data_IF_604822286115
#
_entry.id   IF_604822286115
#
_cell.length_a   1.000
_cell.length_b   1.000
_cell.length_c   1.000
_cell.angle_alpha   90.00
_cell.angle_beta   90.00
_cell.angle_gamma   90.00
#
_symmetry.space_group_name_H-M   'P 1'
#
loop_
_entity.id
_entity.type
_entity.pdbx_description
1 polymer ?
#
# COMPACT_ATOMS: atom_id res chain seq x y z
N UNK A 1 35.07 18.75 3.49
CA UNK A 1 34.08 19.16 4.73
C UNK A 1 34.03 20.49 4.43
N UNK A 2 32.89 20.21 4.12
CA UNK A 2 31.90 21.94 4.06
C UNK A 2 31.17 22.15 5.47
N UNK A 3 31.62 23.00 5.75
CA UNK A 3 31.20 23.70 6.96
C UNK A 3 29.50 23.34 7.20
N UNK A 4 29.38 22.34 8.49
CA UNK A 4 27.89 22.47 8.37
C UNK A 4 26.99 23.48 8.69
N UNK A 5 26.13 24.35 8.08
CA UNK A 5 25.53 25.37 8.13
C UNK A 5 24.68 25.25 9.74
N UNK A 6 25.28 26.63 10.22
CA UNK A 6 24.57 26.99 11.50
C UNK A 6 22.95 27.29 11.36
N UNK A 7 22.54 27.00 10.32
CA UNK A 7 20.89 27.12 9.70
C UNK A 7 20.04 25.56 9.61
N UNK A 8 20.62 24.49 9.80
CA UNK A 8 19.72 23.36 10.12
C UNK A 8 19.16 23.21 11.18
N UNK A 9 17.79 22.78 10.72
CA UNK A 9 16.26 22.92 11.60
C UNK A 9 17.09 21.99 12.63
N UNK A 10 16.62 21.99 13.85
CA UNK A 10 17.12 21.03 15.01
C UNK A 10 15.80 20.84 16.23
N UNK A 11 14.84 21.56 15.61
CA UNK A 11 14.14 21.64 16.48
C UNK A 11 12.58 20.90 15.71
N UNK A 12 12.50 19.74 16.31
CA UNK A 12 11.57 18.65 16.22
C UNK A 12 10.10 19.19 16.11
N UNK A 13 9.44 20.29 16.81
CA UNK A 13 8.09 21.10 16.36
C UNK A 13 8.14 21.81 15.16
N UNK A 14 9.48 22.32 14.90
CA UNK A 14 9.57 23.19 13.73
C UNK A 14 9.36 22.36 12.33
N UNK A 15 10.81 21.24 12.40
CA UNK A 15 10.61 19.98 11.12
C UNK A 15 9.41 19.46 11.12
N UNK A 16 8.59 18.97 12.54
CA UNK A 16 6.83 18.70 12.01
C UNK A 16 6.01 18.89 11.18
N UNK A 17 6.31 20.70 11.81
CA UNK A 17 5.27 21.32 11.22
C UNK A 17 5.68 21.67 9.65
N UNK A 18 6.77 21.58 9.29
CA UNK A 18 7.23 21.82 7.81
C UNK A 18 6.87 20.83 7.15
N UNK A 19 6.72 19.60 7.71
CA UNK A 19 6.04 17.92 6.58
C UNK A 19 4.82 18.34 6.65
N UNK A 20 4.07 18.83 7.59
CA UNK A 20 3.04 19.18 7.89
C UNK A 20 2.61 20.07 6.51
N UNK A 21 2.80 21.09 6.55
CA UNK A 21 3.01 22.05 5.72
C UNK A 21 3.21 21.45 4.05
N UNK A 22 3.85 20.77 4.22
CA UNK A 22 4.21 20.10 2.92
C UNK A 22 2.82 18.92 2.54
N UNK A 23 2.63 18.23 3.17
CA UNK A 23 1.76 17.22 2.91
C UNK A 23 -0.18 17.96 2.99
N UNK A 24 0.08 19.52 3.12
CA UNK A 24 -1.23 20.03 3.82
C UNK A 24 -0.79 20.97 1.84
N UNK A 25 -0.03 21.27 1.85
CA UNK A 25 0.29 22.03 0.25
C UNK A 25 -0.10 21.07 -0.91
N UNK A 26 0.15 19.40 -0.69
CA UNK A 26 0.34 18.91 -1.91
C UNK A 26 -1.15 18.36 -2.09
N UNK A 27 -1.88 18.48 -0.79
CA UNK A 27 -3.38 17.95 -1.25
C UNK A 27 -4.46 19.12 -1.65
N UNK A 28 -3.90 19.98 -1.46
CA UNK A 28 -4.54 21.66 -1.27
C UNK A 28 -4.38 21.47 -3.26
N UNK A 29 -3.22 21.50 -3.41
CA UNK A 29 -2.60 22.08 -4.81
C UNK A 29 -3.46 20.75 -5.78
N UNK A 30 -3.53 19.34 -5.25
CA UNK A 30 -4.26 18.52 -5.57
C UNK A 30 -5.69 18.94 -6.08
N UNK A 31 -6.28 19.08 -4.84
CA UNK A 31 -7.87 20.07 -5.10
C UNK A 31 -8.22 20.66 -6.07
N UNK A 32 -7.09 21.79 -6.42
CA UNK A 32 -7.46 22.88 -7.10
C UNK A 32 -7.58 22.05 -8.84
N UNK A 33 -8.91 22.91 -9.57
CA UNK A 33 -9.61 22.78 -10.48
C UNK A 33 -9.02 23.49 -11.59
N UNK A 34 -8.19 22.80 -12.84
CA UNK A 34 -7.64 22.84 -13.65
C UNK A 34 -6.74 22.30 -14.65
N UNK A 35 -6.45 22.17 -15.56
CA UNK A 35 -6.06 20.93 -16.42
C UNK A 35 -4.56 20.92 -16.50
N UNK A 36 -3.50 22.27 -15.62
CA UNK A 36 -2.71 22.01 -15.29
C UNK A 36 -2.34 21.29 -14.10
N UNK A 37 -2.97 21.07 -13.28
CA UNK A 37 -2.76 20.15 -11.53
C UNK A 37 -3.10 19.12 -12.32
N UNK A 38 -4.57 18.73 -12.75
CA UNK A 38 -4.59 17.34 -12.90
C UNK A 38 -3.67 16.98 -13.82
N UNK A 39 -3.56 17.08 -14.96
CA UNK A 39 -1.66 16.80 -15.46
C UNK A 39 -0.68 16.44 -14.66
N UNK A 40 -0.53 17.26 -13.61
CA UNK A 40 0.50 17.60 -13.09
C UNK A 40 0.58 16.08 -11.94
N UNK A 41 -0.60 15.88 -10.83
CA UNK A 41 -0.79 14.95 -10.56
C UNK A 41 -0.98 13.58 -11.30
N UNK A 42 -1.12 13.45 -12.56
CA UNK A 42 -1.84 12.40 -12.89
C UNK A 42 0.08 11.61 -13.28
N UNK A 43 1.04 12.49 -13.75
CA UNK A 43 2.83 12.04 -13.76
C UNK A 43 3.09 12.04 -12.51
N UNK A 44 3.04 12.57 -11.40
CA UNK A 44 3.77 12.89 -10.56
C UNK A 44 2.72 13.08 -9.03
N UNK A 45 2.03 11.76 -8.31
CA UNK A 45 1.31 11.87 -7.41
C UNK A 45 1.61 11.86 -5.96
N UNK A 46 0.52 12.67 -5.35
CA UNK A 46 1.02 13.37 -4.41
C UNK A 46 1.39 12.92 -2.90
N UNK A 47 1.59 11.30 -3.21
CA UNK A 47 2.77 10.11 -2.26
C UNK A 47 4.07 10.14 -2.36
N UNK A 48 4.42 10.57 -4.15
CA UNK A 48 5.73 10.84 -4.05
C UNK A 48 6.14 12.13 -3.71
N UNK A 49 5.05 13.03 -3.87
CA UNK A 49 5.58 14.48 -3.53
C UNK A 49 5.67 14.57 -1.63
N UNK A 50 5.00 13.83 -1.30
CA UNK A 50 5.09 13.41 0.47
C UNK A 50 6.29 12.87 0.65
N UNK A 51 6.84 11.95 0.12
CA UNK A 51 8.27 11.93 0.02
C UNK A 51 9.19 12.47 -0.36
N UNK A 52 9.24 12.62 -1.77
CA UNK A 52 10.53 13.32 -2.03
C UNK A 52 10.94 15.06 -1.48
N UNK A 53 9.71 15.44 -1.57
CA UNK A 53 10.00 16.83 -0.82
C UNK A 53 10.88 16.83 0.31
N UNK A 54 10.48 16.10 1.23
CA UNK A 54 11.14 16.30 2.25
C UNK A 54 12.56 15.22 2.45
N UNK A 55 13.05 14.92 1.14
CA UNK A 55 14.12 14.05 1.35
C UNK A 55 14.96 15.20 0.26
N UNK A 56 14.33 16.01 -0.43
CA UNK A 56 15.01 17.08 -0.92
C UNK A 56 15.51 18.15 0.37
N UNK A 57 14.46 18.40 0.72
CA UNK A 57 15.21 19.37 1.91
C UNK A 57 16.12 18.82 3.24
N UNK A 58 16.22 17.45 3.22
CA UNK A 58 16.85 16.91 4.35
C UNK A 58 18.54 16.68 3.27
N UNK A 59 18.52 15.94 2.04
CA UNK A 59 19.22 16.14 1.18
C UNK A 59 20.51 17.25 1.00
N UNK A 60 19.27 18.40 0.92
CA UNK A 60 19.96 20.17 1.09
C UNK A 60 20.75 20.40 2.34
N UNK A 61 20.23 19.67 3.72
CA UNK A 61 21.06 19.49 5.04
C UNK A 61 20.09 20.59 5.36
N UNK A 62 18.89 21.00 5.48
CA UNK A 62 17.92 21.60 5.85
C UNK A 62 17.42 21.59 7.43
N UNK A 63 17.44 20.16 8.00
CA UNK A 63 16.88 19.38 8.89
C UNK A 63 18.47 19.19 9.55
N UNK A 64 18.64 18.96 10.79
CA UNK A 64 19.63 18.90 11.71
C UNK A 64 19.59 17.56 11.62
N UNK A 65 20.97 16.34 11.74
CA UNK A 65 21.18 15.20 11.65
C UNK A 65 19.95 14.76 13.23
N UNK A 66 19.56 13.51 12.81
CA UNK A 66 18.44 12.68 14.01
C UNK A 66 17.07 13.32 14.16
N UNK A 67 16.80 14.64 13.78
CA UNK A 67 15.35 15.18 13.84
C UNK A 67 14.50 14.41 13.07
N UNK A 68 14.74 14.24 11.93
CA UNK A 68 14.10 13.06 10.58
C UNK A 68 13.96 11.69 11.83
N UNK A 69 15.44 11.05 12.11
CA UNK A 69 14.68 9.27 13.11
C UNK A 69 13.65 9.90 14.04
N UNK A 70 13.73 11.07 14.90
CA UNK A 70 13.12 10.84 15.80
C UNK A 70 11.22 11.37 15.44
N UNK A 71 11.25 11.76 14.45
CA UNK A 71 9.78 12.11 14.13
C UNK A 71 9.46 10.79 13.11
N UNK A 72 10.05 9.96 12.65
CA UNK A 72 10.10 8.67 12.38
C UNK A 72 9.66 7.54 13.21
N UNK A 73 10.57 7.51 14.17
CA UNK A 73 10.48 6.41 15.77
C UNK A 73 8.99 7.13 16.12
N UNK A 74 8.04 7.97 16.20
CA UNK A 74 7.10 8.54 16.79
C UNK A 74 6.24 7.81 15.53
N UNK A 75 6.15 8.17 14.49
CA UNK A 75 5.57 7.81 13.13
C UNK A 75 5.29 6.12 13.14
N UNK A 76 6.37 5.81 13.45
CA UNK A 76 6.33 4.03 13.07
C UNK A 76 6.09 3.52 14.19
N UNK A 77 6.04 3.71 15.22
CA UNK A 77 5.22 3.65 16.53
C UNK A 77 4.23 3.31 16.58
N UNK A 78 3.66 4.53 16.49
CA UNK A 78 2.10 4.76 16.71
C UNK A 78 1.11 5.06 15.82
N UNK A 79 1.79 5.77 14.34
CA UNK A 79 0.70 6.41 13.49
C UNK A 79 0.69 5.02 12.34
N UNK A 80 1.86 3.93 12.38
CA UNK A 80 1.72 3.53 11.09
C UNK A 80 0.71 2.29 11.98
N UNK A 81 0.71 1.35 13.17
CA UNK A 81 -0.12 0.38 13.53
C UNK A 81 -1.38 0.92 13.58
N UNK A 82 -1.82 1.99 14.03
CA UNK A 82 -3.17 2.92 13.66
C UNK A 82 -3.92 3.12 12.52
N UNK A 83 -2.48 3.10 11.53
CA UNK A 83 -3.04 3.10 10.30
C UNK A 83 -3.68 2.02 9.83
N UNK A 84 -3.14 0.88 10.16
CA UNK A 84 -3.47 -0.44 9.89
C UNK A 84 -4.83 -1.27 9.98
N UNK A 85 -4.72 -0.49 11.28
CA UNK A 85 -6.01 -0.95 12.17
C UNK A 85 -7.48 0.12 11.39
N UNK A 86 -7.35 1.08 11.29
CA UNK A 86 -8.46 2.27 10.43
C UNK A 86 -8.75 1.74 9.41
N UNK A 87 -7.62 1.15 8.66
CA UNK A 87 -8.29 1.25 7.14
C UNK A 87 -9.08 -0.15 6.78
N UNK A 88 -8.10 -1.12 7.82
CA UNK A 88 -8.71 -3.08 7.97
C UNK A 88 -10.31 -2.71 8.80
N UNK A 89 -10.39 -2.31 9.19
CA UNK A 89 -11.89 -2.21 10.00
C UNK A 89 -12.85 -1.34 9.13
N UNK A 90 -12.51 -0.74 8.36
CA UNK A 90 -13.47 -0.62 7.89
C UNK A 90 -13.91 -1.24 6.12
N UNK A 91 -12.98 -2.62 6.48
CA UNK A 91 -14.27 -3.74 5.46
C UNK A 91 -15.09 -4.08 5.91
N UNK A 92 -15.76 -4.14 4.95
CA UNK A 92 -17.45 -4.66 4.94
C UNK A 92 -17.25 -6.16 4.20
N UNK A 93 -16.81 -6.99 5.35
CA UNK A 93 -16.53 -8.54 4.74
C UNK A 93 -18.14 -9.03 3.85
N UNK A 94 -19.49 -9.05 4.26
CA UNK A 94 -20.66 -9.26 3.63
C UNK A 94 -21.20 -8.76 2.48
N UNK A 95 -20.35 -7.47 2.10
CA UNK A 95 -20.78 -6.96 0.63
C UNK A 95 -19.42 -7.27 -0.68
N UNK A 96 -18.39 -7.46 0.31
CA UNK A 96 -17.06 -8.44 -0.75
C UNK A 96 -17.62 -9.45 -1.07
N UNK A 97 -18.25 -10.08 -0.39
CA UNK A 97 -18.92 -11.96 -0.45
C UNK A 97 -20.25 -11.61 -2.25
N UNK A 98 -20.72 -10.33 -1.43
CA UNK A 98 -21.64 -9.81 -2.06
C UNK A 98 -21.55 -9.85 -3.74
N UNK A 99 -20.14 -9.53 -4.25
CA UNK A 99 -19.62 -8.89 -5.28
C UNK A 99 -19.82 -10.22 -6.21
N UNK A 100 -19.88 -11.16 -5.74
CA UNK A 100 -19.63 -12.64 -6.41
C UNK A 100 -18.97 -13.41 -6.25
N UNK A 101 -18.31 -14.65 -6.43
CA UNK A 101 -17.31 -15.67 -6.56
C UNK A 101 -16.40 -15.25 -7.36
N UNK A 102 -16.57 -14.76 -8.54
CA UNK A 102 -15.57 -14.07 -10.17
C UNK A 102 -15.08 -12.94 -9.34
N UNK A 103 -15.71 -11.66 -8.72
CA UNK A 103 -14.75 -10.91 -8.27
C UNK A 103 -13.93 -10.94 -7.13
N UNK A 104 -13.97 -11.59 -6.07
CA UNK A 104 -13.44 -12.26 -5.18
C UNK A 104 -11.96 -13.36 -5.73
N UNK A 105 -12.40 -14.13 -6.84
CA UNK A 105 -11.67 -15.26 -7.10
C UNK A 105 -10.42 -14.09 -8.19
N UNK A 106 -11.02 -13.28 -8.93
CA UNK A 106 -10.23 -12.31 -9.63
C UNK A 106 -9.20 -11.41 -8.45
N UNK A 107 -9.64 -10.90 -7.50
CA UNK A 107 -9.14 -10.27 -6.44
C UNK A 107 -7.53 -11.26 -6.12
N UNK A 108 -7.99 -12.09 -5.55
CA UNK A 108 -7.19 -13.20 -5.09
C UNK A 108 -6.15 -13.62 -5.85
N UNK A 109 -6.39 -13.81 -7.11
CA UNK A 109 -5.68 -14.38 -8.48
C UNK A 109 -4.76 -13.11 -8.51
N UNK A 110 -5.12 -12.06 -8.41
CA UNK A 110 -3.78 -10.75 -8.68
C UNK A 110 -3.48 -10.83 -7.37
N UNK A 111 -3.84 -11.12 -6.14
CA UNK A 111 -3.14 -11.11 -5.38
C UNK A 111 -1.65 -12.26 -5.06
N UNK A 112 -2.06 -13.44 -5.67
CA UNK A 112 -1.42 -14.97 -5.55
C UNK A 112 -0.43 -14.67 -6.93
N UNK A 113 -0.92 -13.48 -7.80
CA UNK A 113 0.06 -13.51 -9.20
C UNK A 113 1.35 -12.53 -8.88
N UNK A 114 1.15 -11.82 -7.83
CA UNK A 114 1.68 -10.51 -6.90
C UNK A 114 2.93 -11.06 -6.62
N UNK A 115 2.16 -12.15 -5.56
CA UNK A 115 3.03 -13.03 -4.53
C UNK A 115 3.93 -14.31 -5.28
N UNK A 116 4.17 -14.64 -5.93
CA UNK A 116 4.39 -15.48 -7.42
C UNK A 116 5.41 -14.98 -7.79
N UNK A 117 5.26 -14.40 -8.85
CA UNK A 117 5.90 -13.13 -10.32
C UNK A 117 7.12 -12.27 -9.24
N UNK A 118 6.51 -12.16 -8.12
CA UNK A 118 7.77 -11.45 -7.42
C UNK A 118 9.50 -11.99 -7.12
N UNK A 119 9.65 -13.73 -6.10
CA UNK A 119 10.42 -14.09 -6.46
C UNK A 119 10.65 -14.76 -8.45
N UNK A 120 9.91 -14.46 -8.73
CA UNK A 120 10.23 -15.41 -10.44
C UNK A 120 10.71 -13.86 -10.90
N UNK A 121 10.26 -12.98 -10.52
CA UNK A 121 10.96 -11.90 -11.53
C UNK A 121 12.46 -11.60 -10.87
N UNK A 122 12.73 -11.66 -9.82
CA UNK A 122 13.79 -11.40 -8.85
C UNK A 122 14.85 -13.18 -9.38
N UNK A 123 14.23 -14.31 -9.43
CA UNK A 123 15.90 -14.74 -9.65
C UNK A 123 15.86 -14.79 -11.02
N UNK A 124 15.53 -14.24 -12.03
CA UNK A 124 15.19 -13.84 -13.78
C UNK A 124 16.50 -12.73 -13.58
N UNK A 125 16.24 -11.84 -13.05
CA UNK A 125 16.84 -10.78 -12.20
C UNK A 125 18.25 -11.07 -12.45
N UNK A 126 18.69 -12.17 -10.90
CA UNK A 126 20.03 -12.90 -10.55
C UNK A 126 20.16 -13.41 -11.74
N UNK A 127 19.68 -14.39 -12.33
CA UNK A 127 20.09 -14.92 -13.48
C UNK A 127 20.98 -14.60 -14.46
N UNK A 128 20.53 -13.03 -15.07
CA UNK A 128 20.82 -12.25 -15.78
C UNK A 128 22.06 -11.49 -15.33
N UNK A 129 21.78 -10.67 -14.39
CA UNK A 129 22.88 -10.12 -13.46
C UNK A 129 22.93 -10.16 -12.56
N UNK A 130 24.23 -10.96 -11.99
CA UNK A 130 24.27 -12.06 -10.68
C UNK A 130 25.08 -10.74 -9.40
N UNK A 131 25.76 -9.62 -10.24
CA UNK A 131 26.04 -8.53 -9.42
C UNK A 131 25.31 -8.08 -8.77
N UNK A 132 23.94 -7.67 -9.09
CA UNK A 132 23.21 -6.56 -8.86
C UNK A 132 22.18 -7.20 -7.14
N UNK A 133 23.44 -8.80 -7.17
CA UNK A 133 22.55 -9.40 -5.65
C UNK A 133 23.87 -10.22 -4.89
N UNK A 134 24.81 -9.22 -5.00
CA UNK A 134 25.96 -9.32 -4.64
C UNK A 134 26.41 -9.10 -3.16
N UNK A 135 25.11 -8.46 -2.46
CA UNK A 135 24.42 -7.86 -1.27
C UNK A 135 23.34 -8.50 -0.93
N UNK A 136 22.85 -8.77 0.11
CA UNK A 136 21.49 -9.65 0.66
C UNK A 136 20.52 -8.39 0.79
N UNK A 137 20.72 -7.25 0.44
CA UNK A 137 19.91 -6.08 0.47
C UNK A 137 18.71 -5.80 -0.11
N UNK A 138 18.59 -6.17 -2.00
CA UNK A 138 17.80 -6.14 -2.65
C UNK A 138 16.17 -6.29 -2.43
N UNK A 139 16.53 -7.86 -2.38
CA UNK A 139 14.73 -8.61 -2.07
C UNK A 139 14.47 -8.19 -0.64
N UNK A 140 14.96 -7.49 0.16
CA UNK A 140 14.64 -6.37 1.50
C UNK A 140 13.63 -5.75 0.81
N UNK A 141 14.23 -4.83 -0.21
CA UNK A 141 13.64 -3.41 -0.68
C UNK A 141 12.72 -3.72 -1.91
N UNK A 142 12.92 -5.07 -2.35
CA UNK A 142 11.40 -5.28 -2.96
C UNK A 142 10.12 -6.07 -2.02
N UNK A 143 10.20 -6.56 -0.64
CA UNK A 143 9.77 -6.70 0.09
C UNK A 143 8.57 -5.39 0.25
N UNK A 144 8.74 -4.22 -0.01
CA UNK A 144 8.25 -3.26 0.37
C UNK A 144 7.34 -3.06 -0.59
N UNK A 145 7.67 -3.49 -1.97
CA UNK A 145 6.69 -3.26 -3.18
C UNK A 145 5.59 -4.17 -3.43
N UNK A 146 6.03 -5.53 -2.60
CA UNK A 146 5.48 -6.59 -2.50
C UNK A 146 3.74 -6.45 -1.70
N UNK A 147 4.57 -5.57 -0.61
CA UNK A 147 3.15 -5.19 0.61
C UNK A 147 2.48 -4.25 -0.14
N UNK A 148 3.09 -3.13 -0.48
CA UNK A 148 2.46 -2.26 -1.46
C UNK A 148 1.42 -2.85 -2.73
N UNK A 149 1.97 -3.56 -3.51
CA UNK A 149 1.53 -4.11 -4.58
C UNK A 149 -0.23 -5.35 -3.85
N UNK A 150 0.13 -5.59 -2.60
CA UNK A 150 -0.94 -6.26 -2.37
C UNK A 150 -2.09 -5.84 -1.18
N UNK A 151 -1.28 -4.93 -0.51
CA UNK A 151 -2.03 -4.04 0.39
C UNK A 151 -1.41 -2.56 0.39
N UNK A 152 -1.10 -2.25 -0.70
CA UNK A 152 -1.45 -0.40 -0.64
C UNK A 152 -0.03 -0.14 0.72
N UNK A 153 -0.06 1.37 0.82
CA UNK A 153 1.46 2.04 1.41
C UNK A 153 1.38 1.82 2.76
N UNK A 154 0.65 1.27 3.94
CA UNK A 154 0.35 1.03 5.01
C UNK A 154 1.85 -0.48 5.40
N UNK A 155 1.49 -1.33 4.22
CA UNK A 155 1.89 -3.00 4.35
C UNK A 155 3.04 -2.39 3.80
N UNK A 156 3.40 -1.54 2.81
CA UNK A 156 4.73 -1.28 2.25
C UNK A 156 5.42 -0.79 3.27
N UNK A 157 4.79 0.28 4.14
CA UNK A 157 6.00 0.79 5.52
C UNK A 157 5.54 -0.48 6.28
N UNK A 158 4.62 -1.34 6.66
CA UNK A 158 5.28 -2.63 7.53
C UNK A 158 6.12 -3.45 7.23
N UNK A 159 6.14 -3.84 5.67
CA UNK A 159 7.53 -4.85 5.16
C UNK A 159 8.84 -4.12 5.13
N UNK A 160 9.19 -2.58 4.91
CA UNK A 160 10.10 -1.42 4.87
C UNK A 160 11.01 -1.74 6.87
N UNK A 161 9.94 -1.94 7.77
CA UNK A 161 10.22 -2.19 9.37
C UNK A 161 10.73 -3.54 9.55
N UNK A 162 9.77 -4.32 9.00
CA UNK A 162 9.65 -5.91 9.17
C UNK A 162 11.21 -6.43 8.62
N UNK A 163 11.80 -6.30 7.23
CA UNK A 163 12.82 -6.68 6.70
C UNK A 163 13.67 -5.77 6.92
N UNK A 164 13.82 -4.45 7.41
CA UNK A 164 14.61 -3.88 7.99
C UNK A 164 15.39 -3.02 6.25
N UNK A 165 14.20 -2.77 5.68
CA UNK A 165 15.52 -1.66 4.09
C UNK A 165 15.65 -0.78 4.81
N UNK A 166 16.42 -0.15 4.04
CA UNK A 166 17.38 0.62 4.10
C UNK A 166 16.16 2.25 3.54
N UNK A 167 16.36 3.80 4.03
CA UNK A 167 15.46 4.71 3.61
C UNK A 167 15.69 4.70 2.23
N UNK A 168 16.91 5.11 2.35
CA UNK A 168 17.49 5.18 0.93
C UNK A 168 16.70 4.29 -0.72
N UNK A 169 17.05 2.80 -0.33
CA UNK A 169 16.38 1.74 -0.50
C UNK A 169 14.99 1.43 -0.84
N UNK A 170 14.27 2.54 -0.04
CA UNK A 170 12.75 2.19 0.25
C UNK A 170 12.37 2.86 -0.33
N UNK A 171 13.20 4.25 -0.44
CA UNK A 171 12.57 5.54 -1.42
C UNK A 171 12.34 5.15 -2.60
N UNK A 172 13.66 4.28 -3.13
CA UNK A 172 13.96 3.99 -4.52
C UNK A 172 12.34 3.10 -4.34
N UNK A 173 11.95 1.84 -4.24
CA UNK A 173 11.11 1.04 -4.08
C UNK A 173 9.56 2.00 -4.29
N UNK A 174 9.50 2.74 -3.47
CA UNK A 174 8.13 4.04 -3.90
C UNK A 174 8.31 4.39 -5.06
N UNK A 175 9.82 4.96 -5.70
CA UNK A 175 9.42 4.99 -7.59
C UNK A 175 9.31 3.91 -8.26
N UNK A 176 9.68 2.58 -7.91
CA UNK A 176 9.58 1.31 -8.78
C UNK A 176 7.97 1.19 -8.50
N UNK A 177 7.22 1.21 -7.50
CA UNK A 177 5.38 0.68 -6.86
C UNK A 177 5.06 1.60 -7.83
N UNK A 178 5.51 2.80 -7.30
CA UNK A 178 4.76 4.45 -7.94
C UNK A 178 4.60 4.32 -9.62
N UNK A 179 5.64 4.07 -10.09
CA UNK A 179 5.63 3.93 -11.46
C UNK A 179 5.17 2.92 -12.66
N UNK A 180 5.89 1.44 -12.11
CA UNK A 180 4.98 0.31 -12.53
C UNK A 180 3.30 0.20 -12.40
N UNK A 181 2.75 0.75 -11.12
CA UNK A 181 1.82 0.89 -10.64
C UNK A 181 1.02 1.83 -11.84
N UNK A 182 1.23 2.79 -11.82
CA UNK A 182 0.65 4.26 -12.80
C UNK A 182 0.98 3.88 -14.30
N UNK A 183 1.43 2.80 -14.25
CA UNK A 183 1.73 2.12 -15.98
C UNK A 183 1.07 1.25 -16.24
N UNK A 184 0.64 0.35 -15.23
CA UNK A 184 -0.59 -0.50 -15.17
C UNK A 184 -1.90 0.09 -15.12
N UNK A 185 -2.40 0.89 -14.56
CA UNK A 185 -3.28 1.60 -13.99
C UNK A 185 -3.67 2.29 -15.50
N UNK A 186 -3.11 3.01 -16.44
CA UNK A 186 -2.61 3.88 -17.45
C UNK A 186 -3.70 2.29 -18.88
N UNK A 187 -2.89 1.28 -18.27
CA UNK A 187 -3.37 0.34 -19.94
C UNK A 187 -4.39 -0.45 -19.42
N UNK A 188 -4.57 -0.73 -17.84
CA UNK A 188 -6.00 -1.17 -18.03
C UNK A 188 -7.55 0.17 -18.78
N UNK A 189 -6.77 1.51 -18.33
CA UNK A 189 -7.61 2.53 -18.22
C UNK A 189 -8.07 2.66 -20.19
N UNK A 190 -7.15 2.50 -20.71
CA UNK A 190 -7.21 1.84 -22.50
C UNK A 190 -7.89 0.98 -22.82
N UNK A 191 -7.42 -0.18 -21.83
CA UNK A 191 -7.71 -1.39 -22.08
C UNK A 191 -9.48 -1.63 -21.82
N UNK A 192 -9.73 -0.58 -20.68
CA UNK A 192 -11.19 -0.63 -20.32
C UNK A 192 -12.40 -0.31 -21.35
N UNK A 193 -11.64 0.71 -22.33
CA UNK A 193 -12.31 1.51 -23.89
C UNK A 193 -12.53 -0.30 -24.77
N UNK A 194 -12.29 -1.02 -24.84
CA UNK A 194 -12.61 -2.16 -25.51
C UNK A 194 -12.60 -3.32 -24.75
N UNK A 195 -13.22 -3.21 -23.79
CA UNK A 195 -13.48 -4.78 -22.58
C UNK A 195 -14.55 -5.62 -23.48
N UNK A 196 -15.25 -5.49 -24.52
CA UNK A 196 -16.17 -6.28 -25.61
C UNK A 196 -15.19 -6.90 -26.09
N UNK A 197 -13.93 -6.53 -26.82
CA UNK A 197 -12.76 -7.20 -27.75
C UNK A 197 -12.43 -8.18 -26.40
N UNK A 198 -11.50 -7.70 -25.15
CA UNK A 198 -11.24 -8.41 -24.31
C UNK A 198 -12.21 -9.62 -23.72
N UNK A 199 -13.29 -9.24 -23.59
CA UNK A 199 -14.23 -10.31 -23.14
C UNK A 199 -14.23 -11.54 -24.16
N UNK A 200 -14.55 -11.10 -25.71
CA UNK A 200 -14.92 -12.19 -26.17
C UNK A 200 -13.50 -13.11 -26.12
N UNK A 201 -12.51 -12.52 -26.05
CA UNK A 201 -10.63 -13.08 -26.14
C UNK A 201 -10.71 -14.61 -24.20
N UNK A 202 -11.33 -13.69 -23.71
CA UNK A 202 -11.43 -14.46 -22.78
C UNK A 202 -12.21 -15.44 -22.19
N UNK A 203 -13.46 -15.02 -23.25
CA UNK A 203 -14.48 -16.03 -23.09
C UNK A 203 -15.76 -15.90 -22.21
N UNK A 204 -15.55 -14.40 -21.61
CA UNK A 204 -16.00 -13.62 -20.32
C UNK A 204 -17.97 -14.46 -20.42
N UNK A 205 -18.11 -14.38 -19.34
CA UNK A 205 -19.68 -14.53 -19.28
C UNK A 205 -20.13 -13.21 -17.99
N UNK A 206 -20.42 -12.11 -19.33
CA UNK A 206 -20.80 -10.54 -18.48
C UNK A 206 -22.31 -10.58 -17.80
N UNK A 207 -23.00 -11.60 -17.59
CA UNK A 207 -24.52 -11.76 -16.66
C UNK A 207 -24.26 -11.73 -15.24
N UNK A 208 -22.42 -11.73 -15.23
CA UNK A 208 -22.05 -11.46 -13.29
C UNK A 208 -22.14 -9.65 -13.04
N UNK A 209 -21.62 -8.96 -14.08
CA UNK A 209 -21.73 -7.69 -14.30
C UNK A 209 -23.17 -7.28 -13.68
N UNK A 210 -23.91 -7.65 -14.45
CA UNK A 210 -25.57 -6.70 -14.49
C UNK A 210 -26.12 -7.34 -13.16
N UNK A 211 -25.50 -8.41 -12.73
CA UNK A 211 -26.49 -8.89 -11.19
C UNK A 211 -25.22 -7.77 -9.86
N UNK A 212 -24.17 -7.48 -10.39
CA UNK A 212 -23.42 -6.64 -9.09
C UNK A 212 -23.72 -5.36 -9.41
N UNK A 213 -23.94 -4.74 -10.66
CA UNK A 213 -24.25 -3.13 -10.71
C UNK A 213 -25.94 -3.07 -10.27
N UNK A 214 -26.76 -4.06 -9.79
CA UNK A 214 -28.11 -3.95 -9.26
C UNK A 214 -28.24 -4.57 -7.87
N UNK A 215 -27.37 -5.40 -7.69
CA UNK A 215 -26.66 -5.46 -5.54
C UNK A 215 -25.90 -4.14 -5.31
N UNK A 216 -24.84 -2.94 -6.13
CA UNK A 216 -24.42 -2.03 -5.80
C UNK A 216 -26.06 -0.60 -5.71
N UNK A 217 -26.33 -0.57 -6.87
CA UNK A 217 -27.39 0.36 -6.95
C UNK A 217 -28.26 0.38 -5.91
N UNK A 218 -28.92 -0.41 -5.25
CA UNK A 218 -29.73 -0.63 -3.61
C UNK A 218 -29.23 -0.04 -2.64
N UNK A 219 -27.48 -0.04 -2.61
CA UNK A 219 -27.18 0.21 -1.65
C UNK A 219 -26.94 1.55 -1.54
N UNK A 220 -26.48 2.80 -2.28
CA UNK A 220 -25.85 3.91 -2.27
C UNK A 220 -26.21 4.63 -1.31
N UNK A 221 -27.58 5.16 -0.82
CA UNK A 221 -27.96 5.68 -0.14
C UNK A 221 -28.32 6.35 1.15
N UNK A 222 -27.50 5.86 1.68
CA UNK A 222 -27.64 5.60 3.54
C UNK A 222 -26.67 5.85 4.13
N UNK A 223 -25.01 5.75 4.15
CA UNK A 223 -24.43 5.65 5.52
C UNK A 223 -23.32 6.79 5.45
N UNK A 224 -23.43 8.23 4.33
CA UNK A 224 -21.92 8.77 5.64
C UNK A 224 -22.45 9.89 6.13
N UNK A 225 -22.26 10.34 7.15
CA UNK A 225 -22.58 11.25 8.18
C UNK A 225 -20.96 12.15 8.47
N UNK A 226 -21.14 13.37 8.71
CA UNK A 226 -20.25 14.15 9.28
C UNK A 226 -20.04 13.47 10.74
N UNK A 227 -18.89 13.53 10.96
CA UNK A 227 -18.46 12.93 12.66
C UNK A 227 -18.60 14.66 13.34
N UNK A 228 -19.06 13.66 14.49
CA UNK A 228 -18.76 14.63 15.73
C UNK A 228 -17.66 14.20 16.57
N UNK A 229 -17.76 15.56 17.43
CA UNK A 229 -16.40 15.35 18.55
C UNK A 229 -16.62 14.06 19.03
N UNK A 230 -18.01 13.33 19.40
CA UNK A 230 -17.84 11.89 20.39
C UNK A 230 -17.56 10.94 19.40
N UNK A 231 -17.73 11.23 18.13
CA UNK A 231 -16.81 9.99 16.97
C UNK A 231 -15.87 9.67 16.98
N UNK A 232 -15.28 11.06 17.01
CA UNK A 232 -13.67 11.28 16.69
C UNK A 232 -12.98 10.60 17.88
N UNK A 233 -13.68 11.11 19.28
CA UNK A 233 -12.68 10.46 20.44
C UNK A 233 -12.61 9.18 20.82
N UNK A 234 -14.14 8.59 20.34
CA UNK A 234 -14.19 7.09 20.87
C UNK A 234 -13.06 6.55 19.58
N UNK A 235 -13.05 7.02 18.27
CA UNK A 235 -12.50 6.23 17.31
C UNK A 235 -10.59 6.54 17.65
N UNK A 236 -10.26 7.40 18.12
CA UNK A 236 -8.63 7.93 18.49
C UNK A 236 -8.66 7.01 19.98
N UNK A 237 -9.52 7.32 20.89
CA UNK A 237 -9.61 5.72 22.47
C UNK A 237 -9.39 4.74 21.68
N UNK A 238 -10.08 4.60 21.08
CA UNK A 238 -10.36 2.96 20.44
C UNK A 238 -9.15 2.43 19.83
N UNK A 239 -8.44 3.04 19.01
CA UNK A 239 -7.32 3.27 17.94
C UNK A 239 -6.43 2.99 18.49
N UNK A 240 -6.01 3.73 19.49
CA UNK A 240 -4.03 3.76 20.50
C UNK A 240 -4.53 3.05 21.44
N UNK A 241 -5.36 2.63 22.25
CA UNK A 241 -5.84 1.85 22.92
C UNK A 241 -4.96 0.08 22.36
N UNK A 242 -5.87 -0.52 21.35
CA UNK A 242 -5.82 -1.21 20.55
C UNK A 242 -3.91 -1.78 19.76
N UNK A 243 -2.92 0.19 19.77
CA UNK A 243 -2.39 -0.43 19.11
C UNK A 243 -1.35 -0.34 20.38
N UNK A 244 -1.21 -0.03 21.60
CA UNK A 244 -0.86 -0.17 22.60
C UNK A 244 -0.59 -1.69 23.54
N UNK A 245 -2.35 -2.59 23.09
CA UNK A 245 -2.21 -3.75 23.32
C UNK A 245 -1.13 -4.61 22.10
N UNK A 246 -1.92 -4.36 20.54
CA UNK A 246 -0.78 -4.65 19.70
C UNK A 246 0.61 -4.98 20.15
N UNK A 247 1.31 -3.52 20.61
CA UNK A 247 2.62 -3.54 21.42
C UNK A 247 3.12 -4.78 22.38
N UNK A 248 2.02 -4.34 23.11
CA UNK A 248 2.34 -5.25 24.69
C UNK A 248 2.41 -6.50 24.30
N UNK A 249 1.33 -7.32 23.69
CA UNK A 249 1.34 -8.55 23.09
C UNK A 249 2.36 -9.21 22.35
N UNK A 250 2.63 -8.56 21.24
CA UNK A 250 3.51 -8.46 20.26
C UNK A 250 5.54 -8.85 20.75
N UNK A 251 5.54 -7.86 21.90
CA UNK A 251 6.71 -8.22 22.61
C UNK A 251 6.24 -9.13 23.55
N UNK A 252 5.35 -9.35 24.42
CA UNK A 252 5.46 -11.32 24.76
C UNK A 252 5.38 -12.23 24.07
N UNK A 253 4.67 -12.33 22.95
CA UNK A 253 5.07 -13.30 21.57
C UNK A 253 5.79 -13.55 21.45
N UNK A 254 6.98 -12.59 21.09
CA UNK A 254 8.25 -12.38 20.43
C UNK A 254 9.42 -12.58 21.09
N UNK A 255 9.08 -12.44 22.17
CA UNK A 255 9.73 -12.87 23.88
C UNK A 255 9.69 -14.55 23.77
N UNK A 256 8.83 -14.86 23.75
CA UNK A 256 8.66 -16.39 23.72
C UNK A 256 9.48 -17.09 22.45
N UNK A 257 9.34 -16.13 20.96
CA UNK A 257 9.94 -16.93 20.23
C UNK A 257 11.55 -16.96 20.06
N UNK A 258 11.95 -15.78 21.08
CA UNK A 258 13.54 -15.26 20.57
C UNK A 258 14.59 -16.64 20.92
N UNK A 259 14.34 -17.51 21.66
CA UNK A 259 15.49 -18.56 22.43
C UNK A 259 15.40 -19.67 20.92
N UNK A 260 14.24 -19.38 19.69
CA UNK A 260 14.46 -20.04 18.34
C UNK A 260 15.05 -19.62 17.41
N UNK A 261 16.07 -20.34 17.17
CA UNK A 261 17.25 -19.55 15.78
C UNK A 261 16.43 -19.78 14.72
N UNK A 262 15.30 -20.14 14.01
CA UNK A 262 14.21 -20.46 13.46
C UNK A 262 13.69 -19.51 13.35
N UNK A 263 12.89 -19.07 14.23
CA UNK A 263 12.19 -17.81 14.58
C UNK A 263 12.83 -16.54 14.22
N UNK A 264 13.92 -16.51 14.72
CA UNK A 264 14.66 -15.44 14.39
C UNK A 264 15.01 -15.31 12.59
N UNK A 265 15.11 -16.65 12.10
CA UNK A 265 14.87 -16.58 10.71
C UNK A 265 14.13 -16.00 10.01
N UNK A 266 12.93 -16.46 10.32
CA UNK A 266 11.39 -15.70 9.83
C UNK A 266 10.84 -14.97 10.72
N UNK A 267 11.32 -14.18 11.41
CA UNK A 267 11.05 -13.30 11.95
C UNK A 267 9.38 -12.85 12.98
N UNK A 268 9.84 -14.44 13.37
CA UNK A 268 9.18 -14.73 14.23
C UNK A 268 9.11 -13.84 15.93
N UNK A 269 10.58 -13.98 16.08
CA UNK A 269 11.50 -13.23 17.07
C UNK A 269 11.22 -11.77 17.10
N UNK A 270 10.42 -11.17 16.14
CA UNK A 270 10.13 -9.90 16.18
C UNK A 270 9.19 -8.86 16.94
N UNK A 271 9.11 -8.07 17.60
CA UNK A 271 7.79 -7.58 18.17
C UNK A 271 6.94 -6.76 17.27
N UNK A 272 7.59 -6.07 16.48
CA UNK A 272 6.94 -5.62 15.16
C UNK A 272 6.11 -6.35 14.21
N UNK A 273 6.93 -7.54 13.95
CA UNK A 273 6.04 -8.53 13.15
C UNK A 273 5.04 -8.86 13.85
N UNK A 274 4.94 -9.35 15.29
CA UNK A 274 3.38 -9.50 15.61
C UNK A 274 2.36 -8.41 16.03
N UNK A 275 3.46 -7.36 16.39
CA UNK A 275 2.61 -6.14 16.30
C UNK A 275 1.53 -5.77 15.36
N UNK A 276 2.31 -6.06 13.85
CA UNK A 276 1.38 -5.92 12.85
C UNK A 276 0.33 -6.64 12.65
N UNK A 277 0.83 -8.20 12.67
CA UNK A 277 0.08 -9.38 12.68
C UNK A 277 -1.25 -9.36 13.60
N UNK A 278 -1.05 -8.95 14.77
CA UNK A 278 -2.21 -8.21 15.95
C UNK A 278 -3.54 -7.43 15.13
N UNK A 279 -2.47 -6.19 14.90
CA UNK A 279 -3.37 -5.27 14.77
C UNK A 279 -3.89 -5.12 13.37
N UNK A 280 -3.90 -5.80 12.39
CA UNK A 280 -4.83 -6.38 11.46
C UNK A 280 -5.41 -7.22 11.56
N UNK A 281 -5.83 -8.65 12.71
CA UNK A 281 -6.28 -9.02 13.08
C UNK A 281 -7.28 -8.52 13.63
N UNK A 282 -6.72 -7.74 14.68
CA UNK A 282 -7.88 -6.75 15.69
C UNK A 282 -8.94 -5.92 14.28
N UNK A 283 -8.10 -5.20 13.58
CA UNK A 283 -8.95 -4.88 12.74
C UNK A 283 -10.28 -5.71 11.60
N UNK A 284 -9.58 -6.94 11.59
CA UNK A 284 -10.45 -7.45 10.62
C UNK A 284 -11.92 -8.09 11.82
N UNK A 285 -11.41 -8.93 12.92
CA UNK A 285 -12.36 -8.69 14.39
C UNK A 285 -13.17 -8.05 14.16
N UNK A 286 -12.84 -6.42 13.84
CA UNK A 286 -13.68 -4.77 14.44
C UNK A 286 -14.26 -4.81 13.28
N UNK A 287 -13.82 -5.23 11.91
CA UNK A 287 -14.63 -5.17 10.59
C UNK A 287 -16.12 -6.22 10.53
N UNK A 288 -16.33 -7.00 11.70
CA UNK A 288 -17.68 -7.96 11.78
C UNK A 288 -18.17 -7.21 12.83
N UNK A 289 -18.11 -5.95 13.41
CA UNK A 289 -18.57 -5.39 14.45
C UNK A 289 -19.31 -4.32 14.45
N UNK A 290 -20.08 -3.94 15.08
CA UNK A 290 -20.37 -2.55 14.99
C UNK A 290 -19.34 -1.46 14.88
N UNK A 291 -18.22 -1.63 15.75
CA UNK A 291 -17.28 -0.94 15.23
C UNK A 291 -16.93 -0.24 14.08
N UNK A 292 -17.23 -1.35 13.14
CA UNK A 292 -16.96 -0.77 11.37
C UNK A 292 -17.42 0.88 11.10
N UNK A 293 -18.69 0.74 11.76
CA UNK A 293 -19.60 2.02 11.68
C UNK A 293 -18.29 3.37 11.63
N UNK A 294 -17.60 3.56 12.39
CA UNK A 294 -16.32 4.47 12.67
C UNK A 294 -16.10 4.85 11.43
N UNK A 295 -16.12 3.90 10.05
CA UNK A 295 -15.92 4.19 8.74
C UNK A 295 -16.73 5.16 8.28
N UNK A 296 -17.94 4.95 8.81
CA UNK A 296 -19.00 5.90 8.31
C UNK A 296 -18.74 7.68 8.46
N UNK A 297 -17.82 7.71 9.56
CA UNK A 297 -17.29 8.80 10.03
C UNK A 297 -16.38 9.27 9.35
N UNK A 298 -15.29 8.42 8.71
CA UNK A 298 -13.92 8.58 7.92
C UNK A 298 -12.80 7.68 8.82
N UNK A 299 -12.92 6.62 9.79
CA UNK A 299 -11.86 5.88 9.88
C UNK A 299 -10.68 6.02 8.81
N UNK A 300 -10.76 5.15 7.80
CA UNK A 300 -10.15 5.03 6.76
C UNK A 300 -9.59 6.30 6.37
N UNK A 301 -10.05 7.26 6.12
CA UNK A 301 -9.38 8.34 5.76
C UNK A 301 -8.30 9.15 7.08
N UNK A 302 -8.95 8.69 7.89
CA UNK A 302 -7.56 9.55 8.89
C UNK A 302 -6.31 8.10 8.81
N UNK A 303 -7.12 7.00 9.04
CA UNK A 303 -6.12 6.35 8.63
C UNK A 303 -4.57 6.25 7.58
N UNK A 304 -5.47 6.83 6.58
CA UNK A 304 -4.60 7.66 5.26
C UNK A 304 -3.90 8.80 5.39
N UNK A 305 -4.56 10.08 6.24
CA UNK A 305 -3.67 10.82 7.13
C UNK A 305 -2.22 10.30 7.66
N UNK A 306 -2.49 9.03 8.46
CA UNK A 306 -1.55 8.89 9.18
C UNK A 306 -0.05 8.06 8.32
N UNK A 307 -0.44 7.76 7.36
CA UNK A 307 0.23 7.53 6.24
C UNK A 307 1.09 8.38 5.70
N UNK A 308 0.72 9.29 5.21
CA UNK A 308 1.06 10.53 4.75
C UNK A 308 2.11 10.85 5.71
N UNK A 309 1.65 11.17 6.84
CA UNK A 309 2.60 11.74 7.97
C UNK A 309 3.81 10.52 7.51
N UNK A 310 3.66 9.29 8.03
CA UNK A 310 4.73 8.77 8.12
C UNK A 310 5.49 8.55 6.97
N UNK A 311 5.07 8.48 5.84
CA UNK A 311 6.07 8.71 4.46
C UNK A 311 6.53 9.83 4.21
N UNK A 312 6.06 11.04 4.53
CA UNK A 312 6.93 11.94 4.48
C UNK A 312 8.27 12.10 5.94
N UNK A 313 7.81 11.81 6.72
CA UNK A 313 8.88 11.19 7.64
C UNK A 313 9.92 10.23 7.44
N UNK A 314 9.70 9.51 6.27
CA UNK A 314 10.65 8.76 5.51
C UNK A 314 11.43 9.35 5.03
N UNK A 315 10.71 9.96 4.06
CA UNK A 315 11.45 11.25 3.31
C UNK A 315 12.58 12.08 3.66
N UNK A 316 12.18 12.71 5.15
CA UNK A 316 13.52 13.27 5.98
C UNK A 316 14.69 12.15 6.02
N UNK A 317 14.69 11.38 5.81
CA UNK A 317 15.92 10.20 5.82
C UNK A 317 16.74 9.54 4.88
N UNK A 318 15.67 9.90 3.42
CA UNK A 318 16.19 9.67 2.20
C UNK A 318 17.44 10.63 2.02
N UNK A 319 18.48 10.08 0.96
CA UNK A 319 19.55 10.91 0.22
C UNK A 319 19.04 10.39 -0.84
N UNK A 320 18.80 11.81 -1.74
CA UNK A 320 18.74 11.45 -2.75
C UNK A 320 19.89 11.18 -4.01
N UNK A 321 21.03 11.19 -3.43
CA UNK A 321 22.63 11.38 -4.08
C UNK A 321 22.30 9.90 -4.66
N UNK A 322 22.33 8.99 -4.43
CA UNK A 322 22.19 7.57 -4.37
C UNK A 322 21.11 7.09 -5.47
N UNK A 323 19.66 7.90 -5.48
CA UNK A 323 18.68 6.99 -5.91
C UNK A 323 18.73 7.33 -7.55
N UNK A 324 19.30 8.06 -8.54
CA UNK A 324 19.59 8.28 -9.70
C UNK A 324 20.22 7.52 -10.63
N UNK A 325 21.20 6.37 -9.90
CA UNK A 325 22.07 5.42 -10.43
C UNK A 325 21.39 4.08 -10.79
N UNK A 326 19.81 3.92 -10.49
CA UNK A 326 19.34 2.55 -10.10
C UNK A 326 18.15 2.21 -10.64
N UNK A 327 18.52 3.04 -11.96
CA UNK A 327 17.07 2.75 -13.26
C UNK A 327 16.43 0.94 -13.23
N UNK A 328 18.09 0.49 -13.12
CA UNK A 328 17.52 -0.93 -13.14
C UNK A 328 16.76 -1.88 -12.03
N UNK A 329 16.30 -1.26 -11.09
CA UNK A 329 15.07 -1.49 -10.18
C UNK A 329 14.14 -1.35 -10.71
N UNK A 330 13.69 -0.18 -11.76
CA UNK A 330 12.72 -0.19 -12.48
C UNK A 330 12.01 -1.13 -13.51
N UNK A 331 13.37 -1.66 -13.89
CA UNK A 331 13.06 -2.78 -14.96
C UNK A 331 12.67 -4.11 -14.40
N UNK A 332 12.75 -4.26 -13.20
CA UNK A 332 13.03 -5.64 -12.15
C UNK A 332 11.16 -5.52 -11.58
N UNK A 333 11.11 -4.40 -11.48
CA UNK A 333 9.39 -3.91 -11.30
C UNK A 333 8.69 -4.05 -12.87
N UNK A 334 8.97 -3.67 -13.88
CA UNK A 334 8.61 -3.98 -15.12
C UNK A 334 8.02 -5.34 -15.34
N UNK A 335 9.17 -5.54 -14.90
CA UNK A 335 9.23 -7.37 -15.17
C UNK A 335 8.20 -8.04 -14.76
N UNK A 336 8.23 -8.24 -13.16
CA UNK A 336 7.35 -8.34 -11.98
C UNK A 336 5.61 -8.04 -12.46
N UNK A 337 5.64 -6.63 -12.90
CA UNK A 337 4.18 -6.15 -13.41
C UNK A 337 3.62 -7.33 -14.64
N UNK A 338 4.85 -7.09 -15.39
CA UNK A 338 4.54 -8.09 -16.60
C UNK A 338 4.18 -9.48 -16.26
N UNK A 339 4.77 -10.52 -15.33
CA UNK A 339 4.83 -11.63 -15.13
C UNK A 339 2.85 -11.61 -14.68
N UNK A 340 2.71 -11.11 -13.48
CA UNK A 340 1.59 -10.68 -13.07
C UNK A 340 0.29 -10.18 -13.99
N UNK A 341 0.56 -9.33 -14.93
CA UNK A 341 -0.62 -9.23 -16.16
C UNK A 341 -0.74 -10.92 -16.71
N UNK A 342 0.19 -11.40 -16.97
CA UNK A 342 0.20 -12.64 -17.60
C UNK A 342 -0.78 -13.84 -17.04
N UNK A 343 -0.45 -13.81 -15.79
CA UNK A 343 -0.56 -14.54 -14.67
C UNK A 343 -2.41 -14.62 -14.50
N UNK A 344 -2.91 -13.13 -14.45
CA UNK A 344 -3.88 -12.82 -14.18
C UNK A 344 -4.96 -12.46 -15.49
N UNK A 345 -4.42 -12.95 -16.60
CA UNK A 345 -5.36 -12.48 -18.08
C UNK A 345 -5.01 -14.24 -18.04
N UNK A 346 -4.54 -15.22 -18.24
CA UNK A 346 -4.22 -16.60 -17.67
C UNK A 346 -5.57 -17.27 -17.45
N UNK A 347 -5.70 -16.81 -15.76
CA UNK A 347 -6.52 -17.07 -14.60
C UNK A 347 -8.08 -16.56 -14.98
N UNK A 348 -8.05 -15.38 -15.29
CA UNK A 348 -9.58 -14.75 -16.18
C UNK A 348 -10.20 -15.66 -17.12
N UNK A 349 -9.02 -15.90 -17.99
CA UNK A 349 -9.53 -16.50 -19.08
C UNK A 349 -10.17 -18.32 -18.97
N UNK A 350 -9.47 -18.90 -17.87
CA UNK A 350 -9.79 -19.85 -17.59
C UNK A 350 -11.39 -19.86 -16.52
N UNK A 351 -11.22 -19.42 -15.67
CA UNK A 351 -13.09 -19.23 -14.91
C UNK A 351 -13.80 -18.11 -15.94
N UNK A 352 -13.47 -17.76 -17.09
CA UNK A 352 -14.45 -17.16 -17.78
C UNK A 352 -14.47 -15.63 -17.31
N UNK A 353 -13.87 -15.25 -16.56
CA UNK A 353 -14.58 -13.86 -15.64
C UNK A 353 -14.09 -12.50 -16.86
N UNK A 354 -15.35 -11.49 -16.76
CA UNK A 354 -15.55 -10.80 -17.00
C UNK A 354 -13.71 -9.79 -17.20
N UNK A 355 -12.96 -8.86 -17.94
CA UNK A 355 -11.80 -8.14 -18.24
C UNK A 355 -12.39 -7.05 -16.86
N UNK A 356 -13.80 -6.63 -16.34
CA UNK A 356 -13.56 -5.69 -15.75
C UNK A 356 -13.41 -6.18 -14.37
N UNK A 357 -13.62 -7.68 -13.59
CA UNK A 357 -12.98 -8.02 -12.26
C UNK A 357 -11.47 -8.18 -12.50
N UNK A 358 -11.40 -8.71 -13.56
CA UNK A 358 -9.65 -8.40 -13.98
C UNK A 358 -9.08 -7.20 -14.21
N UNK A 359 -9.42 -6.03 -14.08
CA UNK A 359 -8.74 -4.98 -13.99
C UNK A 359 -9.06 -4.27 -12.63
N UNK A 360 -10.40 -4.58 -11.98
CA UNK A 360 -10.89 -3.75 -10.67
C UNK A 360 -9.51 -4.78 -9.95
N UNK A 361 -9.69 -5.85 -10.16
CA UNK A 361 -9.49 -7.34 -8.84
C UNK A 361 -7.98 -7.10 -8.84
N UNK A 362 -7.18 -6.51 -10.08
CA UNK A 362 -5.85 -6.01 -10.20
C UNK A 362 -5.31 -5.45 -9.42
N UNK A 363 -6.08 -3.63 -9.67
CA UNK A 363 -5.99 -2.62 -9.84
C UNK A 363 -6.72 -2.49 -8.11
N UNK A 364 -7.29 -3.27 -7.36
CA UNK A 364 -7.47 -3.07 -6.12
C UNK A 364 -6.29 -4.05 -5.18
N UNK A 365 -5.61 -4.47 -5.98
CA UNK A 365 -4.10 -5.04 -5.15
C UNK A 365 -3.39 -3.84 -5.50
N UNK A 366 -2.83 -3.52 -6.54
CA UNK A 366 -1.76 -2.72 -7.00
C UNK A 366 -1.62 -0.87 -6.71
N UNK A 367 -3.40 -0.55 -6.70
CA UNK A 367 -3.51 0.63 -6.33
C UNK A 367 -4.39 1.25 -5.44
N UNK A 368 -4.92 -0.15 -4.67
CA UNK A 368 -5.74 -0.26 -3.41
C UNK A 368 -6.80 0.58 -3.51
N UNK A 369 -7.12 1.08 -2.82
CA UNK A 369 -9.28 1.62 -2.43
C UNK A 369 -9.01 3.10 -3.08
N UNK A 370 -7.83 3.72 -3.45
CA UNK A 370 -7.83 4.98 -3.88
C UNK A 370 -8.01 4.80 -5.38
N UNK A 371 -7.42 4.58 -6.15
CA UNK A 371 -7.15 3.68 -7.46
C UNK A 371 -8.65 3.01 -8.06
N UNK A 372 -9.14 2.25 -7.37
CA UNK A 372 -9.90 0.58 -7.98
C UNK A 372 -11.47 1.18 -8.31
N UNK A 373 -11.94 2.11 -7.51
CA UNK A 373 -12.61 3.51 -7.75
C UNK A 373 -12.81 3.94 -9.34
N UNK A 374 -11.67 4.34 -9.89
CA UNK A 374 -11.69 4.95 -11.09
C UNK A 374 -11.43 4.20 -12.05
N UNK A 375 -10.80 2.84 -11.73
CA UNK A 375 -11.05 1.72 -12.72
C UNK A 375 -12.57 0.97 -12.83
N UNK A 376 -12.76 1.02 -11.77
CA UNK A 376 -14.25 0.74 -11.69
C UNK A 376 -15.50 1.56 -12.66
N UNK A 377 -15.04 2.65 -12.51
CA UNK A 377 -16.16 3.63 -13.15
C UNK A 377 -15.65 3.90 -14.71
N UNK A 378 -14.54 3.29 -14.89
CA UNK A 378 -14.28 3.39 -16.69
C UNK A 378 -14.88 2.52 -17.21
N UNK A 379 -15.63 1.15 -16.45
CA UNK A 379 -16.59 0.67 -17.11
C UNK A 379 -17.93 1.07 -16.71
N UNK A 380 -18.48 1.11 -15.55
CA UNK A 380 -19.75 1.96 -15.42
C UNK A 380 -19.84 2.99 -13.92
N UNK A 381 -20.36 4.00 -14.17
CA UNK A 381 -20.73 4.49 -12.50
C UNK A 381 -20.65 4.28 -11.44
N UNK A 382 -21.93 3.28 -11.36
CA UNK A 382 -22.39 2.69 -9.91
C UNK A 382 -21.15 1.93 -9.64
N UNK A 383 -20.05 1.02 -10.62
CA UNK A 383 -19.29 0.00 -10.02
C UNK A 383 -18.10 0.70 -9.19
N UNK A 384 -18.01 2.13 -8.90
CA UNK A 384 -16.97 2.61 -8.15
C UNK A 384 -17.02 1.91 -6.44
N UNK A 385 -18.09 1.66 -5.88
CA UNK A 385 -17.86 0.82 -4.57
C UNK A 385 -17.27 -0.57 -4.15
N UNK A 386 -17.64 -1.00 -5.70
CA UNK A 386 -16.80 -2.48 -5.74
C UNK A 386 -15.07 -2.01 -5.85
N UNK A 387 -14.72 -0.95 -6.44
CA UNK A 387 -12.72 -1.48 -6.64
C UNK A 387 -12.81 -0.67 -5.16
N UNK A 388 -13.25 0.07 -4.30
CA UNK A 388 -13.74 -0.08 -2.73
C UNK A 388 -13.85 -0.54 -2.35
N UNK A 389 -14.47 -1.85 -1.94
CA UNK A 389 -14.60 -2.83 -1.19
C UNK A 389 -12.99 -3.92 -1.37
N UNK A 390 -12.74 -3.99 -2.56
CA UNK A 390 -11.53 -4.87 -3.20
C UNK A 390 -10.48 -4.28 -2.57
N UNK A 391 -10.31 -2.85 -2.71
CA UNK A 391 -9.48 -2.09 -2.47
C UNK A 391 -8.70 -2.46 -0.79
N UNK A 392 -9.88 -2.09 -0.21
CA UNK A 392 -10.09 -2.13 1.43
C UNK A 392 -10.21 -3.73 2.03
N UNK A 393 -10.09 -4.87 1.38
CA UNK A 393 -9.63 -6.26 1.55
C UNK A 393 -8.23 -6.38 1.12
N UNK A 394 -7.64 -5.85 0.52
CA UNK A 394 -6.09 -5.58 0.08
C UNK A 394 -5.32 -5.27 1.63
N UNK A 395 -5.87 -4.53 2.08
CA UNK A 395 -5.24 -3.93 3.36
C UNK A 395 -5.39 -5.10 4.59
N UNK A 396 -6.42 -5.90 4.57
CA UNK A 396 -5.54 -7.28 5.22
C UNK A 396 -5.37 -8.24 4.82
N UNK A 397 -5.20 -8.44 3.00
CA UNK A 397 -4.24 -9.42 2.83
C UNK A 397 -2.83 -9.07 2.68
N UNK A 398 -2.65 -8.24 2.36
CA UNK A 398 -1.20 -7.28 2.28
C UNK A 398 0.00 -7.95 2.81
N UNK A 399 -0.19 -7.68 4.37
CA UNK A 399 0.10 -8.22 5.45
C UNK A 399 1.05 -9.17 5.53
N UNK A 400 0.44 -10.27 5.02
CA UNK A 400 0.31 -11.77 4.76
C UNK A 400 0.72 -11.91 3.85
N UNK A 401 0.53 -11.54 2.43
CA UNK A 401 0.73 -11.85 1.07
C UNK A 401 2.29 -11.50 0.89
N UNK A 402 2.23 -9.89 1.23
CA UNK A 402 3.63 -9.32 1.33
C UNK A 402 4.68 -10.16 2.28
N UNK A 403 4.32 -10.54 3.50
CA UNK A 403 5.27 -11.49 4.23
C UNK A 403 5.83 -12.40 3.72
N UNK A 404 4.69 -13.70 2.82
CA UNK A 404 5.16 -14.94 2.46
C UNK A 404 5.63 -14.37 0.95
N UNK A 405 5.83 -13.49 -0.18
CA UNK A 405 6.14 -13.30 -1.35
C UNK A 405 7.97 -12.88 -0.33
N UNK A 406 7.69 -12.15 0.30
CA UNK A 406 9.11 -11.85 0.99
C UNK A 406 9.95 -12.89 1.18
N UNK A 407 9.32 -13.75 1.85
CA UNK A 407 9.99 -14.92 2.13
C UNK A 407 10.53 -15.89 1.26
N UNK A 408 9.32 -16.11 -0.11
CA UNK A 408 10.07 -16.47 -0.89
C UNK A 408 11.21 -15.87 -2.36
N UNK A 409 11.10 -14.37 -2.48
CA UNK A 409 11.70 -13.66 -2.62
C UNK A 409 13.69 -14.26 -1.88
N UNK A 410 13.09 -13.94 -0.73
CA UNK A 410 14.87 -14.34 0.18
C UNK A 410 15.27 -15.46 -0.31
N UNK A 411 14.17 -16.71 -0.32
CA UNK A 411 14.65 -18.18 -0.63
C UNK A 411 15.20 -17.81 -1.94
N UNK A 412 14.91 -17.40 -2.48
CA UNK A 412 15.42 -17.43 -4.10
C UNK A 412 16.56 -16.55 -4.78
N UNK A 413 16.71 -15.29 -3.78
CA UNK A 413 17.74 -14.50 -4.12
C UNK A 413 18.80 -13.92 -3.00
N UNK A 414 18.63 -14.56 -1.51
CA UNK A 414 19.28 -14.12 -0.11
C UNK A 414 20.14 -15.38 -0.17
#
# INVERSE_FOLDING_TARGET
MLATSSLAIDSLPLAFGIIMAIIGLVFYTQGLPGKFWRRFYAVLPGIVLCCFIPATLNSLGVFADGVGSQIYGFTATYLLPASLLLMTLSMDVPKILGLGWKAIAMFFAASLAIIVSGPVSLGLAKWVSPSMFSDDTLWRGFSAVAGSWIGGAANQAAMKELFGVSDDLFGMMILVDTTNASLWLLAILIMAKHSDKIDKLLKADSSSIDKVITAVESYERHHARPATLNDLMVMFGLCFAMVGVAHFLGGQIAGFFAPYSWAVQYSFASSFFWMVVIITIIGVIFSFTKIRRLDHVGASKIGTVFIFVLIAAIGMQINLAGIVSQWRLLLIGLLWMSIHVVIIFAVARLIRAPFFFLAVGSNANTGGASSAPIVATAFHPSLAPVGVFLGILGYAVGTFGGYISTQMMRLVVG
#
